data_IF_672758519912
#
_entry.id   IF_672758519912
#
_cell.length_a   1.000
_cell.length_b   1.000
_cell.length_c   1.000
_cell.angle_alpha   90.00
_cell.angle_beta   90.00
_cell.angle_gamma   90.00
#
_symmetry.space_group_name_H-M   'P 1'
#
loop_
_entity.id
_entity.type
_entity.pdbx_description
1 polymer ?
#
# COMPACT_ATOMS: atom_id res chain seq x y z
N UNK A 1 -44.33 9.51 61.89
CA UNK A 1 -44.75 8.60 60.77
C UNK A 1 -44.50 9.25 59.57
N UNK A 2 -43.71 8.81 58.55
CA UNK A 2 -43.70 9.83 57.37
C UNK A 2 -42.82 8.51 56.26
N UNK A 3 -43.53 7.89 55.38
CA UNK A 3 -43.00 7.03 54.88
C UNK A 3 -42.62 7.46 53.29
N UNK A 4 -41.09 6.87 52.98
CA UNK A 4 -40.66 7.81 51.66
C UNK A 4 -40.91 7.17 50.43
N UNK A 5 -41.53 7.96 49.70
CA UNK A 5 -42.07 7.54 48.36
C UNK A 5 -40.57 7.18 47.62
N UNK A 6 -41.06 5.69 46.84
CA UNK A 6 -40.03 4.52 45.76
C UNK A 6 -40.25 6.02 44.26
N UNK A 7 -39.21 6.09 44.18
CA UNK A 7 -38.49 6.90 43.06
C UNK A 7 -38.32 5.08 42.07
N UNK A 8 -39.18 5.01 41.38
CA UNK A 8 -38.94 4.17 40.10
C UNK A 8 -37.60 4.64 39.17
N UNK A 9 -36.97 3.50 38.51
CA UNK A 9 -36.10 3.83 37.60
C UNK A 9 -36.30 4.18 36.03
N UNK A 10 -35.66 5.21 35.60
CA UNK A 10 -35.81 5.45 33.88
C UNK A 10 -35.48 4.13 33.28
N UNK A 11 -36.48 3.85 32.28
CA UNK A 11 -35.11 2.82 31.28
C UNK A 11 -34.68 3.65 30.24
N UNK A 12 -33.87 3.17 30.05
CA UNK A 12 -33.29 3.27 29.37
C UNK A 12 -33.43 2.96 28.15
N UNK A 13 -33.73 3.83 27.20
CA UNK A 13 -33.97 3.51 25.52
C UNK A 13 -33.00 3.07 24.85
N UNK A 14 -33.10 1.45 24.44
CA UNK A 14 -32.04 0.85 23.76
C UNK A 14 -32.10 1.44 22.44
N UNK A 15 -31.16 2.55 22.29
CA UNK A 15 -30.85 3.05 20.66
C UNK A 15 -30.27 1.40 19.65
N UNK A 16 -30.63 0.67 19.25
CA UNK A 16 -30.46 -0.01 18.48
C UNK A 16 -30.20 0.81 17.23
N UNK A 17 -29.00 0.39 16.14
CA UNK A 17 -29.22 1.15 15.09
C UNK A 17 -29.98 0.81 14.25
N UNK A 18 -30.88 1.91 13.12
CA UNK A 18 -31.62 1.56 12.65
C UNK A 18 -31.36 0.94 11.39
N UNK A 19 -31.60 -0.36 11.28
CA UNK A 19 -31.76 -1.32 10.47
C UNK A 19 -32.16 -0.80 8.83
N UNK A 20 -32.90 0.11 8.73
CA UNK A 20 -33.40 1.09 7.84
C UNK A 20 -32.80 1.96 7.10
N UNK A 21 -31.69 2.08 6.98
CA UNK A 21 -30.46 2.56 6.68
C UNK A 21 -29.22 2.06 5.42
N UNK A 22 -29.55 0.70 5.61
CA UNK A 22 -29.08 0.01 4.32
C UNK A 22 -28.65 1.18 2.99
N UNK A 23 -27.34 0.95 2.54
CA UNK A 23 -27.70 1.77 1.63
C UNK A 23 -28.00 0.71 0.19
N UNK A 24 -29.20 0.52 -0.52
CA UNK A 24 -29.85 0.05 -1.98
C UNK A 24 -28.57 -1.07 -2.21
N UNK A 25 -28.70 -2.41 -2.28
CA UNK A 25 -28.06 -3.12 -2.81
C UNK A 25 -27.22 -3.15 -4.48
N UNK A 26 -26.24 -2.82 -4.83
CA UNK A 26 -25.43 -2.32 -6.35
C UNK A 26 -26.12 -3.15 -7.19
N UNK A 27 -27.23 -3.36 -8.27
CA UNK A 27 -26.59 -3.91 -9.51
C UNK A 27 -25.67 -4.60 -9.85
N UNK A 28 -24.97 -5.70 -9.77
CA UNK A 28 -23.52 -5.46 -11.12
C UNK A 28 -24.06 -5.64 -12.19
N UNK A 29 -23.82 -5.07 -12.91
CA UNK A 29 -23.73 -5.24 -14.50
C UNK A 29 -23.21 -6.62 -15.55
N UNK A 30 -21.96 -7.10 -14.49
CA UNK A 30 -21.54 -8.03 -14.81
C UNK A 30 -21.36 -9.34 -13.66
N UNK A 31 -22.06 -10.36 -13.45
CA UNK A 31 -21.82 -11.34 -12.64
C UNK A 31 -20.45 -12.20 -12.39
N UNK A 32 -19.88 -11.67 -11.24
CA UNK A 32 -18.29 -12.44 -11.21
C UNK A 32 -18.39 -14.01 -11.30
N UNK A 33 -19.42 -14.82 -11.13
CA UNK A 33 -19.65 -16.64 -11.00
C UNK A 33 -19.83 -17.08 -12.22
N UNK A 34 -20.20 -16.10 -13.53
CA UNK A 34 -20.51 -16.85 -14.98
C UNK A 34 -19.67 -16.94 -15.93
N UNK A 35 -19.06 -18.16 -15.79
CA UNK A 35 -18.40 -18.37 -17.20
C UNK A 35 -16.90 -17.81 -17.86
N UNK A 36 -16.15 -16.91 -16.40
CA UNK A 36 -15.06 -16.37 -17.29
C UNK A 36 -13.75 -16.66 -16.87
N UNK A 37 -13.08 -17.71 -17.55
CA UNK A 37 -12.03 -18.28 -17.12
C UNK A 37 -10.63 -17.19 -16.86
N UNK A 38 -10.76 -15.89 -17.10
CA UNK A 38 -9.81 -15.01 -16.37
C UNK A 38 -10.31 -14.30 -15.33
N UNK A 39 -9.56 -14.10 -14.51
CA UNK A 39 -9.67 -13.44 -13.06
C UNK A 39 -9.57 -12.04 -13.21
N UNK A 40 -10.73 -11.37 -12.71
CA UNK A 40 -11.25 -9.60 -12.73
C UNK A 40 -11.30 -9.14 -11.36
N UNK A 41 -11.42 -7.66 -11.41
CA UNK A 41 -12.14 -6.91 -10.39
C UNK A 41 -13.15 -5.92 -10.93
N UNK A 42 -14.05 -5.70 -9.92
CA UNK A 42 -14.98 -5.26 -10.58
C UNK A 42 -14.75 -3.50 -9.60
N UNK A 43 -14.24 -2.77 -10.19
CA UNK A 43 -14.42 -1.05 -9.72
C UNK A 43 -15.75 -0.30 -10.03
N UNK A 44 -15.70 0.62 -9.38
CA UNK A 44 -16.11 1.90 -9.92
C UNK A 44 -16.31 2.47 -10.91
N UNK A 45 -17.33 2.71 -11.68
CA UNK A 45 -17.05 3.54 -13.27
C UNK A 45 -17.29 4.86 -12.86
N UNK A 46 -17.96 5.78 -14.12
CA UNK A 46 -17.83 6.92 -14.34
C UNK A 46 -16.42 7.79 -13.34
N UNK A 47 -17.27 9.07 -13.11
CA UNK A 47 -15.84 10.11 -12.71
C UNK A 47 -14.92 9.46 -11.63
N UNK A 48 -15.74 8.56 -10.88
CA UNK A 48 -14.88 8.31 -9.64
C UNK A 48 -14.36 6.84 -9.70
N UNK A 49 -14.81 6.26 -11.24
CA UNK A 49 -13.87 5.18 -11.35
C UNK A 49 -12.30 5.87 -11.92
N UNK A 50 -13.07 6.52 -13.24
CA UNK A 50 -11.82 7.46 -13.58
C UNK A 50 -10.55 8.01 -12.69
N UNK A 51 -10.92 8.69 -11.73
CA UNK A 51 -10.23 9.01 -10.86
C UNK A 51 -9.25 7.72 -10.10
N UNK A 52 -10.09 6.67 -9.66
CA UNK A 52 -9.46 5.58 -9.31
C UNK A 52 -8.32 4.82 -10.01
N UNK A 53 -8.66 4.83 -11.56
CA UNK A 53 -7.89 4.06 -12.21
C UNK A 53 -6.36 5.14 -12.60
N UNK A 54 -6.87 6.43 -12.74
CA UNK A 54 -5.47 7.53 -12.81
C UNK A 54 -4.64 7.09 -12.07
N UNK A 55 -5.35 6.98 -10.99
CA UNK A 55 -4.32 7.63 -9.19
C UNK A 55 -3.81 5.89 -9.42
N UNK A 56 -4.35 4.57 -9.94
CA UNK A 56 -3.90 3.35 -9.98
C UNK A 56 -2.44 3.39 -10.67
N UNK A 57 -2.98 3.83 -12.01
CA UNK A 57 -2.05 4.21 -13.30
C UNK A 57 -0.43 4.80 -12.65
N UNK A 58 -1.38 5.70 -12.14
CA UNK A 58 0.21 7.01 -11.61
C UNK A 58 1.27 6.29 -11.09
N UNK A 59 0.29 5.13 -9.52
CA UNK A 59 1.20 4.39 -8.45
C UNK A 59 1.92 3.59 -9.64
N UNK A 60 1.78 2.97 -10.32
CA UNK A 60 2.18 1.46 -11.43
C UNK A 60 3.52 2.43 -12.16
N UNK A 61 3.28 3.11 -12.71
CA UNK A 61 4.34 3.97 -13.55
C UNK A 61 5.34 4.85 -12.98
N UNK A 62 4.64 4.90 -11.01
CA UNK A 62 6.04 5.04 -10.37
C UNK A 62 7.23 4.06 -9.85
N UNK A 63 6.62 3.07 -9.89
CA UNK A 63 7.06 1.55 -9.71
C UNK A 63 7.86 1.35 -10.94
N UNK A 64 7.46 1.47 -12.26
CA UNK A 64 7.98 1.17 -13.30
C UNK A 64 9.41 2.18 -13.93
N UNK A 65 9.28 3.68 -13.59
CA UNK A 65 10.53 4.68 -12.67
C UNK A 65 11.71 3.85 -11.80
N UNK A 66 11.20 3.16 -10.76
CA UNK A 66 12.36 2.82 -9.86
C UNK A 66 12.93 1.65 -10.57
N UNK A 67 12.10 1.00 -10.99
CA UNK A 67 12.54 -1.05 -11.68
C UNK A 67 11.59 -0.38 -12.98
N UNK A 68 12.40 -0.84 -14.13
CA UNK A 68 11.62 -0.86 -15.78
C UNK A 68 11.01 -2.56 -15.38
N UNK A 69 11.15 -3.16 -14.82
CA UNK A 69 11.03 -4.68 -15.05
C UNK A 69 10.25 -5.43 -13.48
N UNK A 70 9.54 -3.79 -13.31
CA UNK A 70 8.92 -4.24 -12.07
C UNK A 70 7.65 -5.13 -12.00
N UNK A 71 7.12 -5.62 -11.00
CA UNK A 71 5.92 -6.58 -10.90
C UNK A 71 5.08 -5.74 -9.79
N UNK A 72 4.21 -6.18 -9.72
CA UNK A 72 3.16 -5.74 -8.80
C UNK A 72 2.04 -7.20 -8.66
N UNK A 73 1.62 -6.71 -7.01
CA UNK A 73 1.00 -7.91 -6.39
C UNK A 73 0.27 -7.72 -6.12
N UNK A 74 -1.35 -8.10 -6.67
CA UNK A 74 -2.77 -7.78 -6.18
C UNK A 74 -3.13 -8.64 -5.36
N UNK A 75 -3.30 -8.08 -3.97
CA UNK A 75 -4.56 -9.38 -3.21
C UNK A 75 -5.39 -9.09 -3.44
N UNK A 76 -6.92 -9.73 -3.47
CA UNK A 76 -8.44 -9.25 -2.75
C UNK A 76 -8.70 -10.03 -2.10
N UNK A 77 -9.56 -9.51 -0.74
CA UNK A 77 -10.46 -10.12 -0.15
C UNK A 77 -11.69 -9.35 0.63
N UNK A 78 -13.17 -9.93 0.20
CA UNK A 78 -14.01 -9.49 -0.07
C UNK A 78 -13.73 -8.05 -0.82
N UNK A 79 -14.27 -6.94 -0.26
CA UNK A 79 -14.34 -5.69 -1.43
C UNK A 79 -13.33 -4.91 -1.04
N UNK A 80 -12.21 -5.23 -0.77
CA UNK A 80 -11.07 -4.21 -0.26
C UNK A 80 -10.27 -5.26 -2.10
N UNK A 81 -8.71 -4.63 -2.35
CA UNK A 81 -7.93 -5.20 -2.98
C UNK A 81 -6.69 -4.31 -2.88
N UNK A 82 -6.12 -5.00 -2.30
CA UNK A 82 -4.19 -4.47 -1.89
C UNK A 82 -3.47 -4.43 -3.17
N UNK A 83 -2.81 -3.78 -3.54
CA UNK A 83 -1.78 -3.37 -4.50
C UNK A 83 -0.37 -3.00 -4.32
N UNK A 84 0.46 -4.37 -4.56
CA UNK A 84 1.78 -3.65 -4.21
C UNK A 84 2.89 -3.55 -5.04
N UNK A 85 3.84 -2.81 -4.78
CA UNK A 85 5.15 -2.70 -5.57
C UNK A 85 6.34 -2.20 -4.73
N UNK A 86 7.52 -3.03 -5.49
CA UNK A 86 8.19 -2.67 -4.37
C UNK A 86 9.47 -1.86 -5.07
N UNK A 87 9.77 -1.27 -4.19
CA UNK A 87 10.88 -0.21 -4.30
C UNK A 87 12.69 -0.55 -3.92
N UNK A 88 12.80 -1.74 -2.49
CA UNK A 88 14.06 -2.40 -2.45
C UNK A 88 13.52 -3.32 -2.13
N UNK A 89 14.31 -4.47 -3.04
CA UNK A 89 14.55 -5.64 -1.91
C UNK A 89 16.38 -6.86 -2.42
N UNK A 90 16.09 -7.80 -1.52
CA UNK A 90 17.79 -8.02 -1.42
C UNK A 90 18.21 -8.84 -3.10
N UNK A 91 19.32 -9.06 -3.71
CA UNK A 91 19.89 -9.31 -4.43
C UNK A 91 19.86 -10.95 -4.13
N UNK A 92 19.89 -11.80 -3.35
CA UNK A 92 20.60 -12.89 -2.88
C UNK A 92 19.76 -13.15 -1.55
N UNK A 93 19.70 -14.56 -1.29
CA UNK A 93 18.89 -14.86 0.15
C UNK A 93 20.19 -14.26 1.36
N UNK A 94 21.34 -14.44 0.73
CA UNK A 94 22.27 -13.98 2.16
C UNK A 94 22.51 -12.55 2.22
N UNK A 95 21.85 -11.54 1.55
CA UNK A 95 22.06 -9.75 1.93
C UNK A 95 20.63 -9.93 2.85
N UNK A 96 21.44 -8.81 3.96
CA UNK A 96 20.67 -8.11 5.13
C UNK A 96 19.44 -7.22 3.91
N UNK A 97 19.59 -6.79 2.85
CA UNK A 97 18.99 -5.55 2.51
C UNK A 97 17.46 -6.09 3.11
N UNK A 98 16.77 -4.96 3.22
CA UNK A 98 15.07 -5.07 3.89
C UNK A 98 14.05 -5.11 2.78
N UNK A 99 13.21 -5.83 2.31
CA UNK A 99 12.46 -5.67 1.32
C UNK A 99 11.78 -4.50 1.68
N UNK A 100 11.31 -3.27 0.83
CA UNK A 100 10.57 -2.26 1.11
C UNK A 100 9.62 -2.23 0.04
N UNK A 101 8.38 -2.16 0.20
CA UNK A 101 7.24 -2.43 -0.40
C UNK A 101 6.03 -1.45 -0.10
N UNK A 102 5.60 -0.32 -1.14
CA UNK A 102 4.53 0.38 -1.72
C UNK A 102 3.11 -0.29 -1.62
N UNK A 103 2.07 -0.05 -0.53
CA UNK A 103 0.47 -0.25 -0.68
C UNK A 103 0.23 0.26 -0.65
N UNK A 104 -1.06 0.16 -1.91
CA UNK A 104 -2.38 1.00 -1.94
C UNK A 104 -3.49 0.18 -1.81
N UNK A 105 -4.50 0.77 -1.26
CA UNK A 105 -5.59 0.24 -0.78
C UNK A 105 -7.02 0.88 -1.62
N UNK A 106 -7.64 0.01 -2.56
CA UNK A 106 -8.71 0.04 -3.38
C UNK A 106 -9.86 -0.47 -2.84
N UNK A 107 -11.41 0.06 -2.87
CA UNK A 107 -12.20 -0.58 -2.77
C UNK A 107 -13.11 -1.01 -4.36
N UNK A 108 -13.81 -2.26 -4.23
CA UNK A 108 -14.31 -3.36 -5.27
C UNK A 108 -15.87 -2.58 -4.86
N UNK A 109 -16.67 -2.92 -6.01
CA UNK A 109 -17.91 -2.63 -6.22
C UNK A 109 -18.75 -4.35 -5.77
N UNK A 110 -17.79 -5.50 -6.23
CA UNK A 110 -18.10 -6.78 -5.74
C UNK A 110 -16.95 -7.83 -5.03
N UNK A 111 -17.20 -8.57 -4.04
CA UNK A 111 -16.64 -9.22 -3.24
C UNK A 111 -15.31 -10.40 -4.09
N UNK A 112 -14.48 -9.97 -3.92
CA UNK A 112 -13.19 -10.73 -5.01
C UNK A 112 -12.18 -11.62 -4.03
N UNK A 113 -11.47 -12.61 -4.54
CA UNK A 113 -10.18 -13.46 -3.67
C UNK A 113 -9.81 -13.65 -5.02
N UNK A 114 -8.58 -12.62 -5.07
CA UNK A 114 -7.56 -13.04 -5.77
C UNK A 114 -5.63 -12.84 -4.96
N UNK A 115 -4.90 -13.76 -5.41
CA UNK A 115 -3.71 -13.36 -5.37
C UNK A 115 -2.74 -13.86 -6.80
N UNK A 116 -2.35 -12.96 -7.13
CA UNK A 116 -1.52 -12.96 -7.76
C UNK A 116 -0.23 -11.71 -7.93
N UNK A 117 0.52 -12.23 -9.11
CA UNK A 117 1.90 -10.96 -9.66
C UNK A 117 1.79 -11.04 -10.88
N UNK A 118 1.95 -9.74 -11.36
CA UNK A 118 1.74 -9.63 -12.51
C UNK A 118 2.96 -8.16 -12.97
N UNK A 119 3.11 -8.59 -14.35
CA UNK A 119 4.52 -7.06 -14.75
C UNK A 119 3.52 -6.09 -14.57
N UNK A 120 4.02 -4.74 -14.40
CA UNK A 120 3.70 -3.66 -14.23
C UNK A 120 2.95 -2.80 -15.36
N UNK A 121 3.76 -3.70 -16.63
CA UNK A 121 3.53 -2.55 -17.63
C UNK A 121 2.50 -3.48 -18.28
N UNK A 122 2.25 -5.23 -18.15
CA UNK A 122 1.35 -5.50 -18.58
C UNK A 122 -0.78 -4.94 -17.72
N UNK A 123 -0.39 -4.31 -16.50
CA UNK A 123 -1.35 -4.51 -15.93
C UNK A 123 -1.58 -2.96 -16.31
N UNK A 124 -0.58 -1.50 -16.30
CA UNK A 124 -1.08 -0.55 -16.91
C UNK A 124 -1.51 -0.23 -18.12
N UNK A 125 -1.49 -1.17 -18.94
CA UNK A 125 -1.97 -1.11 -20.20
C UNK A 125 -3.38 -1.68 -20.53
N UNK A 126 -4.04 -2.24 -19.50
CA UNK A 126 -5.07 -2.77 -19.33
C UNK A 126 -5.76 -1.25 -18.36
N UNK A 127 -5.18 -0.47 -17.30
CA UNK A 127 -5.30 0.61 -16.80
C UNK A 127 -5.82 1.56 -18.21
N UNK A 128 -4.96 1.70 -19.13
CA UNK A 128 -5.10 2.72 -19.69
C UNK A 128 -6.25 2.45 -20.60
N UNK A 129 -6.58 1.65 -20.97
CA UNK A 129 -8.32 0.82 -21.66
C UNK A 129 -9.25 1.29 -20.74
N UNK A 130 -9.23 0.62 -19.63
CA UNK A 130 -9.94 1.40 -18.70
C UNK A 130 -10.37 2.94 -18.21
N UNK A 131 -9.55 3.78 -18.41
CA UNK A 131 -9.47 4.68 -18.23
C UNK A 131 -10.16 5.42 -19.44
N UNK A 132 -9.98 4.94 -20.66
CA UNK A 132 -10.64 5.13 -21.59
C UNK A 132 -12.49 4.78 -21.27
N UNK A 133 -12.47 3.82 -20.94
CA UNK A 133 -13.54 3.25 -21.03
C UNK A 133 -14.81 4.44 -19.51
N UNK A 134 -14.11 4.64 -18.26
CA UNK A 134 -14.36 5.33 -17.34
C UNK A 134 -15.24 6.95 -17.73
N UNK A 135 -14.00 7.16 -18.84
CA UNK A 135 -14.69 9.07 -19.29
C UNK A 135 -15.87 8.69 -20.54
N UNK A 136 -16.11 7.48 -21.44
CA UNK A 136 -17.44 6.94 -21.88
C UNK A 136 -18.37 6.66 -20.60
N UNK A 137 -17.96 6.35 -19.89
CA UNK A 137 -19.19 6.33 -19.06
C UNK A 137 -19.84 7.28 -18.63
N UNK A 138 -19.42 8.64 -18.24
CA UNK A 138 -19.56 9.55 -17.55
C UNK A 138 -20.62 9.58 -17.17
N UNK A 139 -21.84 9.56 -18.46
CA UNK A 139 -22.96 9.89 -18.01
C UNK A 139 -23.81 8.81 -18.10
N UNK A 140 -23.03 7.56 -17.29
CA UNK A 140 -24.56 6.06 -16.92
C UNK A 140 -24.71 6.16 -15.56
N UNK A 141 -25.84 5.72 -15.73
CA UNK A 141 -26.56 5.23 -14.08
C UNK A 141 -25.74 3.95 -13.52
N UNK A 142 -24.68 4.23 -12.35
CA UNK A 142 -24.44 3.24 -11.88
C UNK A 142 -22.96 2.49 -12.99
N UNK A 143 -22.38 3.31 -13.50
CA UNK A 143 -20.98 2.74 -13.88
C UNK A 143 -20.30 1.55 -13.71
N UNK A 144 -19.55 0.82 -13.76
CA UNK A 144 -18.85 -0.53 -13.63
C UNK A 144 -18.04 -0.19 -14.56
N UNK A 145 -16.44 -0.33 -14.23
CA UNK A 145 -15.15 -1.04 -14.83
C UNK A 145 -14.97 -2.14 -14.54
N UNK A 146 -14.55 -3.23 -15.15
CA UNK A 146 -14.15 -4.56 -15.09
C UNK A 146 -13.05 -4.70 -15.63
N UNK A 147 -11.71 -4.52 -14.52
CA UNK A 147 -10.32 -4.66 -14.30
C UNK A 147 -9.70 -6.20 -14.77
N UNK A 148 -9.88 -7.19 -15.90
CA UNK A 148 -9.03 -8.50 -16.54
C UNK A 148 -7.95 -8.42 -15.94
N UNK A 149 -7.66 -9.41 -15.08
CA UNK A 149 -6.48 -9.39 -15.01
C UNK A 149 -4.99 -9.86 -15.76
N UNK A 150 -4.21 -9.27 -16.04
CA UNK A 150 -3.02 -10.38 -16.39
C UNK A 150 -2.99 -11.50 -17.10
N UNK A 151 -2.80 -12.40 -17.91
CA UNK A 151 -3.13 -13.67 -18.30
C UNK A 151 -1.71 -14.56 -17.48
N UNK A 152 -0.33 -13.36 -17.64
CA UNK A 152 0.74 -14.69 -17.58
C UNK A 152 0.68 -13.56 -16.01
N UNK A 153 1.59 -14.27 -15.10
CA UNK A 153 2.06 -14.32 -13.84
C UNK A 153 3.22 -14.36 -13.63
N UNK A 154 4.29 -13.49 -12.63
CA UNK A 154 5.35 -13.29 -12.62
C UNK A 154 5.98 -13.96 -10.91
N UNK A 155 7.14 -14.57 -11.28
CA UNK A 155 7.64 -14.52 -9.62
C UNK A 155 8.44 -13.34 -9.56
N UNK A 156 8.31 -12.99 -8.25
CA UNK A 156 8.99 -11.86 -7.23
C UNK A 156 9.28 -12.54 -6.09
N UNK A 157 10.27 -12.11 -6.26
CA UNK A 157 11.12 -12.97 -4.55
C UNK A 157 10.71 -11.93 -4.03
N UNK A 158 10.54 -11.12 -3.94
CA UNK A 158 9.17 -10.07 -2.21
C UNK A 158 8.16 -10.54 -2.62
N UNK A 159 7.61 -10.60 -3.45
CA UNK A 159 6.11 -11.51 -3.44
C UNK A 159 5.88 -12.68 -2.94
N UNK A 160 6.86 -13.49 -2.24
CA UNK A 160 6.23 -14.75 -1.59
C UNK A 160 5.91 -14.71 -0.37
N UNK A 161 6.04 -13.15 -0.24
CA UNK A 161 5.75 -14.01 1.73
C UNK A 161 4.90 -12.53 2.02
N UNK A 162 3.67 -12.49 2.38
CA UNK A 162 2.90 -11.24 2.81
C UNK A 162 2.63 -11.11 4.19
N UNK A 163 2.58 -9.39 3.76
CA UNK A 163 2.11 -8.44 5.31
C UNK A 163 1.10 -9.31 6.35
N UNK A 164 1.53 -9.26 7.75
CA UNK A 164 0.30 -9.75 8.84
C UNK A 164 -1.06 -9.10 7.89
N UNK A 165 -1.94 -9.61 8.71
CA UNK A 165 -2.91 -8.73 8.29
C UNK A 165 -3.71 -8.52 9.70
N UNK A 166 -2.91 -8.83 11.13
CA UNK A 166 -3.21 -8.19 11.96
C UNK A 166 -1.78 -8.23 13.33
N UNK A 167 -2.00 -7.83 14.38
CA UNK A 167 -1.00 -7.99 15.36
C UNK A 167 -0.11 -7.22 15.05
N UNK A 168 -0.33 -5.82 14.55
CA UNK A 168 0.27 -4.88 14.48
C UNK A 168 -0.25 -4.39 15.93
N UNK A 169 1.08 -3.38 16.36
CA UNK A 169 1.20 -2.80 17.61
C UNK A 169 1.56 -1.39 17.20
N UNK A 170 1.10 0.32 17.55
CA UNK A 170 1.58 1.09 17.21
C UNK A 170 2.71 1.75 17.73
N UNK A 171 3.75 2.02 16.90
CA UNK A 171 5.09 2.98 17.45
C UNK A 171 5.37 3.98 18.22
N UNK A 172 4.40 4.74 17.34
CA UNK A 172 4.55 6.13 17.37
C UNK A 172 3.89 6.91 16.29
N UNK A 173 4.47 8.29 16.20
CA UNK A 173 4.31 9.19 15.28
C UNK A 173 5.37 9.89 14.51
N UNK A 174 5.98 10.04 13.55
CA UNK A 174 7.37 10.85 13.21
C UNK A 174 7.01 11.85 12.26
N UNK A 175 7.08 13.57 12.20
CA UNK A 175 6.99 14.35 10.88
C UNK A 175 7.53 14.05 9.54
N UNK A 176 6.58 14.37 9.05
CA UNK A 176 7.10 14.20 7.37
C UNK A 176 7.98 14.32 7.03
N UNK A 177 8.60 15.61 7.82
CA UNK A 177 10.06 16.45 7.53
C UNK A 177 11.20 15.63 7.63
N UNK A 178 11.09 14.68 8.80
CA UNK A 178 12.29 13.68 8.67
C UNK A 178 12.21 12.73 7.62
N UNK A 179 10.73 12.61 7.17
CA UNK A 179 11.22 11.48 6.14
C UNK A 179 11.51 12.57 4.98
N UNK A 180 11.45 13.83 4.41
CA UNK A 180 11.72 14.20 3.86
C UNK A 180 12.99 14.92 3.67
N UNK A 181 14.00 14.86 5.17
CA UNK A 181 15.33 15.15 4.81
C UNK A 181 16.25 13.80 4.68
N UNK A 182 15.24 12.86 5.51
CA UNK A 182 16.48 11.54 5.07
C UNK A 182 16.28 10.55 3.77
N UNK A 183 14.94 11.56 2.81
CA UNK A 183 15.12 11.28 1.47
C UNK A 183 16.29 11.73 0.92
N UNK A 184 16.43 13.38 1.18
CA UNK A 184 17.16 14.63 0.55
C UNK A 184 18.60 14.05 0.56
N UNK A 185 18.97 13.59 1.93
CA UNK A 185 20.49 13.06 2.42
C UNK A 185 20.90 11.91 1.91
N UNK A 186 19.69 10.71 1.42
CA UNK A 186 20.25 9.87 1.12
C UNK A 186 20.01 9.82 -0.45
N UNK A 187 19.59 11.00 -1.00
CA UNK A 187 19.67 10.91 -2.46
C UNK A 187 21.22 11.27 -2.82
N UNK A 188 21.80 12.50 -2.41
CA UNK A 188 22.77 12.99 -1.76
C UNK A 188 24.21 12.00 -1.86
N UNK A 189 23.73 11.16 -0.76
CA UNK A 189 24.75 10.32 -0.39
C UNK A 189 24.87 9.30 -2.07
N UNK A 190 23.60 8.83 -2.22
CA UNK A 190 24.24 8.17 -3.74
C UNK A 190 24.65 8.72 -4.50
N UNK A 191 24.44 10.34 -4.89
CA UNK A 191 25.24 11.12 -5.71
C UNK A 191 26.64 11.09 -5.61
N UNK A 192 26.93 11.14 -4.53
CA UNK A 192 28.53 11.48 -3.94
C UNK A 192 28.72 10.01 -4.03
N UNK A 193 28.49 8.93 -3.92
CA UNK A 193 28.93 7.95 -3.94
C UNK A 193 29.01 6.78 -5.51
N UNK A 194 28.38 7.65 -6.65
CA UNK A 194 28.42 7.14 -8.08
C UNK A 194 29.77 7.80 -9.11
N UNK A 195 30.63 6.45 -9.23
CA UNK A 195 31.45 7.42 -10.33
C UNK A 195 30.95 7.47 -11.37
N UNK A 196 31.87 8.73 -12.52
CA UNK A 196 31.25 9.05 -13.56
C UNK A 196 31.04 8.02 -14.26
N UNK A 197 29.26 8.24 -15.03
CA UNK A 197 28.52 6.54 -15.98
C UNK A 197 28.93 5.06 -15.09
N UNK A 198 28.27 5.52 -14.25
CA UNK A 198 27.92 3.93 -13.38
C UNK A 198 27.25 3.12 -14.22
N UNK A 199 27.51 1.66 -14.34
CA UNK A 199 27.03 0.62 -15.12
C UNK A 199 25.49 0.21 -13.61
N UNK A 200 25.04 -0.36 -14.45
CA UNK A 200 23.61 -0.53 -13.50
C UNK A 200 23.88 -1.55 -12.15
N UNK A 201 24.72 -2.55 -12.51
CA UNK A 201 25.43 -3.19 -11.65
C UNK A 201 25.62 -2.41 -10.10
N UNK A 202 26.56 -1.35 -10.31
CA UNK A 202 27.54 -0.56 -9.75
C UNK A 202 26.39 0.50 -8.67
N UNK A 203 25.43 0.75 -9.51
CA UNK A 203 23.97 1.67 -9.29
C UNK A 203 23.01 1.17 -8.56
N UNK A 204 22.73 -0.11 -8.54
CA UNK A 204 22.53 -1.27 -7.62
C UNK A 204 22.89 -1.22 -6.75
N UNK A 205 24.54 -1.67 -6.19
CA UNK A 205 24.59 -2.20 -5.23
C UNK A 205 24.85 -0.39 -4.17
N UNK A 206 25.47 0.36 -4.71
CA UNK A 206 25.07 2.02 -4.38
C UNK A 206 23.79 2.13 -3.51
N UNK A 207 22.34 1.91 -4.20
CA UNK A 207 21.45 2.01 -3.84
C UNK A 207 21.40 1.21 -2.88
N UNK A 208 21.44 0.34 -2.96
CA UNK A 208 20.56 -0.98 -1.96
C UNK A 208 21.49 -0.68 -0.54
N UNK A 209 22.58 -0.41 -0.30
CA UNK A 209 23.65 -0.65 0.75
C UNK A 209 23.09 0.72 1.26
N UNK A 210 22.73 2.53 0.49
CA UNK A 210 22.03 3.28 0.88
C UNK A 210 20.66 3.39 1.73
N UNK A 211 19.99 3.00 0.71
CA UNK A 211 18.21 3.08 1.02
C UNK A 211 18.43 1.79 2.27
N UNK A 212 19.50 0.61 2.54
CA UNK A 212 19.30 -0.46 3.77
C UNK A 212 19.61 0.07 5.19
N UNK A 213 20.35 1.66 5.02
CA UNK A 213 20.86 2.13 6.12
C UNK A 213 19.69 2.73 6.80
N UNK A 214 19.50 2.56 8.05
CA UNK A 214 18.34 3.28 9.14
C UNK A 214 18.92 5.00 9.53
N UNK A 215 17.64 5.26 9.53
CA UNK A 215 17.59 6.70 9.99
C UNK A 215 17.27 6.87 11.51
N UNK A 216 18.25 7.86 11.42
CA UNK A 216 17.88 8.39 12.87
C UNK A 216 16.95 9.44 13.32
N UNK A 217 16.12 8.78 14.13
CA UNK A 217 14.93 9.16 14.71
C UNK A 217 14.65 9.24 16.08
N UNK A 218 15.05 10.90 16.22
CA UNK A 218 15.26 11.56 17.04
C UNK A 218 13.58 11.75 17.98
N UNK A 219 12.61 11.19 17.49
CA UNK A 219 11.08 11.55 18.68
C UNK A 219 10.34 10.08 18.85
N UNK A 220 11.31 9.24 19.11
CA UNK A 220 10.55 7.89 19.50
C UNK A 220 11.10 7.36 20.44
N UNK A 221 11.02 8.31 21.72
CA UNK A 221 11.87 8.26 23.19
C UNK A 221 11.63 6.80 23.76
N UNK A 222 10.34 6.22 23.61
CA UNK A 222 10.07 5.02 24.23
C UNK A 222 10.19 3.84 23.92
N UNK A 223 10.60 3.50 22.49
CA UNK A 223 11.12 2.60 21.89
C UNK A 223 12.75 2.37 21.30
N UNK A 224 13.61 2.58 22.39
CA UNK A 224 15.05 2.39 21.98
C UNK A 224 15.54 1.72 20.63
N UNK A 225 14.30 1.04 19.56
CA UNK A 225 15.10 -0.20 19.01
C UNK A 225 14.18 0.05 17.72
N UNK A 226 13.42 0.40 17.20
CA UNK A 226 13.11 0.61 16.04
C UNK A 226 13.27 0.98 14.80
N UNK A 227 13.69 0.45 14.16
CA UNK A 227 14.99 0.96 12.97
C UNK A 227 14.08 0.66 11.72
N UNK A 228 14.05 2.22 10.85
CA UNK A 228 13.24 2.49 10.05
C UNK A 228 14.50 2.87 8.84
N UNK A 229 14.48 1.50 7.37
CA UNK A 229 15.30 2.42 6.64
C UNK A 229 15.24 3.48 5.63
N UNK A 230 16.35 4.44 5.51
CA UNK A 230 15.98 5.16 4.73
C UNK A 230 15.65 5.26 3.50
N UNK A 231 15.40 4.19 3.13
CA UNK A 231 14.58 3.48 1.77
C UNK A 231 12.98 3.29 1.97
N UNK A 232 13.05 3.52 2.63
CA UNK A 232 11.20 3.65 3.61
C UNK A 232 10.86 5.25 3.36
N UNK A 233 11.95 6.12 3.59
CA UNK A 233 11.16 7.78 3.20
C UNK A 233 11.95 7.72 1.62
N UNK A 234 12.58 7.01 1.04
CA UNK A 234 12.49 7.13 -0.32
C UNK A 234 10.97 6.32 -0.80
N UNK A 235 10.98 5.38 -0.66
CA UNK A 235 9.35 4.51 -1.06
C UNK A 235 8.12 5.56 -0.73
N UNK A 236 8.26 6.50 0.23
CA UNK A 236 7.24 7.18 0.60
C UNK A 236 7.02 8.13 -0.39
N UNK A 237 8.11 8.83 -0.84
CA UNK A 237 8.08 9.60 -1.85
C UNK A 237 8.07 9.43 -3.14
N UNK A 238 8.67 8.61 -4.03
CA UNK A 238 8.66 7.84 -5.10
C UNK A 238 7.20 7.23 -5.79
N UNK A 239 6.69 6.55 -4.71
CA UNK A 239 5.09 6.38 -4.88
C UNK A 239 4.30 7.36 -4.16
N UNK A 240 4.37 8.30 -4.48
CA UNK A 240 4.11 9.79 -3.90
C UNK A 240 2.75 9.16 -2.99
N UNK A 241 2.96 9.07 -1.94
CA UNK A 241 2.61 8.50 -0.48
C UNK A 241 1.94 9.65 0.32
N UNK A 242 3.15 10.71 0.09
CA UNK A 242 2.98 12.05 0.61
C UNK A 242 2.29 13.21 -0.44
N UNK A 243 0.81 13.94 -0.46
CA UNK A 243 0.93 14.78 -1.21
C UNK A 243 1.79 16.02 -0.86
N UNK A 244 1.66 16.78 -2.13
CA UNK A 244 2.60 18.03 -1.57
C UNK A 244 1.75 19.20 -1.05
N UNK A 245 2.27 19.47 0.57
CA UNK A 245 2.06 20.88 1.33
C UNK A 245 1.73 19.71 2.11
N UNK A 246 1.63 18.36 2.41
CA UNK A 246 1.22 17.75 3.44
C UNK A 246 2.37 18.15 4.98
N UNK A 247 1.80 18.52 5.57
CA UNK A 247 2.95 18.72 7.20
C UNK A 247 2.55 18.20 8.15
N UNK A 248 1.65 16.68 8.07
CA UNK A 248 1.49 16.18 9.52
C UNK A 248 2.68 15.57 9.64
N UNK A 249 2.23 14.73 10.84
CA UNK A 249 3.10 13.15 11.14
C UNK A 249 2.69 12.07 10.36
N UNK A 250 2.85 11.01 10.55
CA UNK A 250 3.08 9.73 9.69
C UNK A 250 3.14 8.40 11.08
N UNK A 251 2.25 8.20 10.83
CA UNK A 251 2.31 6.44 12.31
C UNK A 251 2.97 5.62 11.63
N UNK A 252 3.54 5.08 12.65
CA UNK A 252 3.97 3.49 12.74
C UNK A 252 3.71 2.83 13.70
N UNK A 253 3.50 1.65 12.49
CA UNK A 253 3.11 0.54 13.19
C UNK A 253 4.29 -0.87 13.09
N UNK A 254 4.49 -1.79 14.16
CA UNK A 254 5.35 -3.23 14.17
C UNK A 254 4.94 -4.11 14.31
N UNK A 255 4.89 -5.59 13.40
CA UNK A 255 4.65 -6.67 13.96
C UNK A 255 5.80 -7.62 13.69
N UNK A 256 5.53 -8.07 14.64
CA UNK A 256 6.42 -9.69 14.22
C UNK A 256 5.93 -11.15 13.55
N UNK A 257 6.57 -11.74 12.30
CA UNK A 257 5.71 -12.55 12.43
C UNK A 257 6.81 -14.03 11.99
N UNK A 258 7.01 -14.77 13.74
CA UNK A 258 8.14 -15.96 13.32
C UNK A 258 9.43 -15.01 13.32
N UNK A 259 10.27 -15.14 13.06
CA UNK A 259 11.38 -14.33 13.16
C UNK A 259 11.49 -13.10 12.52
N UNK A 260 10.59 -12.59 11.37
CA UNK A 260 10.52 -11.37 10.94
C UNK A 260 9.99 -10.23 11.45
N UNK A 261 10.46 -9.08 11.44
CA UNK A 261 9.94 -8.04 11.78
C UNK A 261 9.08 -7.20 10.27
N UNK A 262 7.99 -6.28 10.82
CA UNK A 262 7.54 -5.80 9.80
C UNK A 262 7.40 -4.24 10.59
N UNK A 263 7.66 -3.66 9.87
CA UNK A 263 7.01 -2.14 10.09
C UNK A 263 5.96 -1.86 9.10
N UNK A 264 5.38 -0.73 9.31
CA UNK A 264 4.05 -0.50 8.53
C UNK A 264 4.29 1.32 8.64
N UNK A 265 4.44 2.06 7.69
CA UNK A 265 4.56 3.38 7.76
C UNK A 265 3.28 4.05 6.77
N UNK A 266 2.13 4.56 7.70
CA UNK A 266 0.66 5.14 7.23
C UNK A 266 0.89 6.58 6.68
N UNK A 267 0.75 6.59 5.27
CA UNK A 267 0.72 7.79 4.98
C UNK A 267 -0.54 8.65 4.05
N UNK A 268 -0.83 9.57 3.71
CA UNK A 268 -2.17 9.70 3.93
C UNK A 268 -2.62 9.70 2.60
N UNK A 269 -1.53 8.76 1.36
CA UNK A 269 -2.01 8.33 -0.01
C UNK A 269 -1.61 6.85 -0.10
N UNK A 270 -1.35 6.11 0.85
CA UNK A 270 -0.86 4.69 0.77
C UNK A 270 -0.13 4.20 2.41
N UNK A 271 0.80 3.26 1.95
CA UNK A 271 1.72 2.67 2.96
C UNK A 271 2.78 2.23 2.36
N UNK A 272 3.74 1.98 3.41
CA UNK A 272 4.99 1.79 2.97
C UNK A 272 5.17 0.45 4.26
N UNK A 273 5.42 -0.76 3.55
CA UNK A 273 5.50 -1.78 4.16
C UNK A 273 7.51 -1.74 4.07
N UNK A 274 7.84 -2.80 5.30
CA UNK A 274 9.29 -2.86 5.23
C UNK A 274 9.01 -3.91 5.89
N UNK A 275 9.96 -5.29 5.62
CA UNK A 275 10.19 -6.93 6.02
C UNK A 275 11.91 -7.07 6.34
N UNK A 276 12.25 -7.24 7.59
CA UNK A 276 13.36 -7.69 7.60
C UNK A 276 13.29 -8.58 8.54
N UNK A 277 14.88 -9.44 7.93
CA UNK A 277 15.01 -11.23 8.08
C UNK A 277 15.65 -10.93 9.75
N UNK A 278 15.80 -11.97 10.39
CA UNK A 278 16.00 -12.36 11.60
C UNK A 278 17.26 -12.26 11.90
N UNK A 279 18.04 -11.29 11.28
CA UNK A 279 19.45 -11.00 11.27
C UNK A 279 19.99 -9.91 11.37
N UNK A 280 18.94 -8.82 11.53
CA UNK A 280 19.28 -7.40 11.84
C UNK A 280 18.77 -6.66 12.69
N UNK A 281 18.64 -7.41 14.04
CA UNK A 281 18.64 -6.74 15.30
C UNK A 281 19.90 -7.64 16.46
N UNK A 282 21.55 -7.14 16.04
CA UNK A 282 22.84 -6.95 17.10
C UNK A 282 23.45 -5.78 16.53
#
# INVERSE_FOLDING_TARGET
>A
MTTPSETTPDTAQDNAPDQNNAPAPIELKYNPHEGVEEPFLILPGGAQGAAVVKDLATYISRALAVNPDAAIRLTARGRVVAVFACSLEPEDASSNTPVIMGLRALHLLADSTLDMTVQAQALLDRLARLQKQAEEQAHEENPQLVLFMPPVTVNASWAGKSAPLSGWYEVGTVPVEEFHRATAEGLEAVERALPENPGAAVLSTVRSRIWSSDMVLEYLPEFDTVLVPTGAAFALRVFGFIPEGFTGDLSLFAAHVGSEEWLRIVAPAGMVLVRRGSGSLL
#
